data_IF_798227350114
#
_entry.id   IF_798227350114
#
_cell.length_a   1.000
_cell.length_b   1.000
_cell.length_c   1.000
_cell.angle_alpha   90.00
_cell.angle_beta   90.00
_cell.angle_gamma   90.00
#
_symmetry.space_group_name_H-M   'P 1'
#
loop_
_entity.id
_entity.type
_entity.pdbx_description
1 polymer ?
#
# COMPACT_ATOMS: atom_id res chain seq x y z
N UNK A 1 11.91 -28.68 18.16
CA UNK A 1 10.84 -28.41 17.41
C UNK A 1 10.98 -26.53 17.00
N UNK A 2 11.58 -26.60 15.76
CA UNK A 2 11.90 -25.36 15.39
C UNK A 2 10.50 -24.35 15.06
N UNK A 3 9.94 -23.95 15.70
CA UNK A 3 9.05 -23.12 15.20
C UNK A 3 9.58 -22.35 13.50
N UNK A 4 8.75 -23.19 12.34
CA UNK A 4 8.76 -22.48 10.73
C UNK A 4 8.42 -21.05 10.87
N UNK A 5 9.36 -19.83 11.00
CA UNK A 5 9.05 -18.61 11.51
C UNK A 5 8.56 -18.31 9.83
N UNK A 6 6.98 -17.74 10.02
CA UNK A 6 6.43 -17.51 8.66
C UNK A 6 6.81 -15.97 8.66
N UNK A 7 7.66 -16.02 7.41
CA UNK A 7 7.82 -14.41 7.59
C UNK A 7 6.52 -13.31 7.28
N UNK A 8 6.41 -12.28 8.20
CA UNK A 8 5.34 -11.01 8.14
C UNK A 8 5.75 -10.43 6.42
N UNK A 9 4.63 -10.44 5.62
CA UNK A 9 4.14 -10.10 4.76
C UNK A 9 3.36 -8.75 4.70
N UNK A 10 4.30 -7.75 3.49
CA UNK A 10 4.09 -6.12 3.21
C UNK A 10 3.74 -6.49 2.16
N UNK A 11 2.28 -5.72 1.95
CA UNK A 11 2.31 -4.96 0.58
C UNK A 11 2.44 -3.23 0.39
N UNK A 12 2.60 -3.07 -0.19
CA UNK A 12 3.07 -1.48 -0.51
C UNK A 12 2.49 -0.98 -1.97
N UNK A 13 1.21 -0.15 -1.75
CA UNK A 13 0.27 0.38 -2.79
C UNK A 13 0.94 1.83 -3.24
N UNK A 14 1.51 1.53 -4.14
CA UNK A 14 2.24 2.87 -5.09
C UNK A 14 1.33 4.12 -5.60
N UNK A 15 0.33 4.46 -4.68
CA UNK A 15 -0.24 5.85 -5.14
C UNK A 15 0.58 7.07 -6.14
N UNK A 16 1.64 6.75 -6.97
CA UNK A 16 1.91 7.59 -7.65
C UNK A 16 2.32 6.75 -8.84
N UNK A 17 2.39 7.37 -10.47
CA UNK A 17 2.89 7.08 -11.79
C UNK A 17 4.44 6.80 -11.35
N UNK A 18 5.88 6.47 -12.00
CA UNK A 18 6.85 5.96 -11.56
C UNK A 18 7.21 7.20 -12.38
N UNK A 19 8.13 8.30 -11.97
CA UNK A 19 9.31 9.26 -12.39
C UNK A 19 10.38 8.45 -12.96
N UNK A 20 10.44 9.39 -14.16
CA UNK A 20 11.29 9.22 -14.87
C UNK A 20 13.15 9.51 -14.28
N UNK A 21 12.98 10.21 -13.06
CA UNK A 21 14.00 10.43 -11.98
C UNK A 21 14.66 9.53 -11.68
N UNK A 22 16.00 9.56 -11.80
CA UNK A 22 17.04 8.88 -11.30
C UNK A 22 16.99 9.14 -10.01
N UNK A 23 17.35 7.67 -9.32
CA UNK A 23 17.06 8.18 -7.55
C UNK A 23 16.25 6.76 -6.81
N UNK A 24 16.47 6.28 -6.03
CA UNK A 24 15.42 5.36 -5.08
C UNK A 24 13.71 5.79 -4.95
N UNK A 25 13.15 4.65 -5.55
CA UNK A 25 12.28 4.95 -5.60
C UNK A 25 10.92 5.01 -3.86
N UNK A 26 10.14 5.79 -3.81
CA UNK A 26 9.63 5.45 -1.95
C UNK A 26 9.65 4.06 -1.80
N UNK A 27 8.70 3.16 -3.23
CA UNK A 27 8.75 1.97 -2.40
C UNK A 27 10.12 1.40 -2.39
N UNK A 28 10.72 1.63 -3.03
CA UNK A 28 12.55 0.86 -2.69
C UNK A 28 12.83 1.84 -1.25
N UNK A 29 12.77 2.60 -0.92
CA UNK A 29 13.14 3.10 -0.26
C UNK A 29 12.31 2.59 1.53
N UNK A 30 11.07 2.41 1.42
CA UNK A 30 10.19 1.60 2.19
C UNK A 30 10.64 0.08 2.36
N UNK A 31 11.05 -0.75 1.04
CA UNK A 31 11.49 -1.78 1.37
C UNK A 31 12.44 -1.59 1.90
N UNK A 32 13.44 -1.42 1.84
CA UNK A 32 14.62 -1.13 2.50
C UNK A 32 14.75 -1.04 3.89
N UNK A 33 13.41 -0.22 4.56
CA UNK A 33 13.20 0.49 5.63
C UNK A 33 12.39 -0.88 6.82
N UNK A 34 11.79 -1.57 5.66
CA UNK A 34 11.12 -3.01 6.30
C UNK A 34 12.52 -3.78 6.58
N UNK A 35 13.48 -4.15 5.52
CA UNK A 35 14.46 -5.51 5.75
C UNK A 35 15.25 -4.61 6.69
N UNK A 36 15.55 -3.53 7.12
CA UNK A 36 16.20 -3.17 8.29
C UNK A 36 15.69 -3.89 9.70
N UNK A 37 13.79 -3.99 9.38
CA UNK A 37 13.62 -3.84 10.85
C UNK A 37 13.65 -5.70 11.02
N UNK A 38 12.71 -6.07 10.13
CA UNK A 38 12.64 -7.25 9.65
C UNK A 38 13.47 -8.09 8.34
N UNK A 39 14.33 -8.60 8.71
CA UNK A 39 15.18 -9.12 7.34
C UNK A 39 14.62 -10.14 6.60
N UNK A 40 13.81 -11.03 6.79
CA UNK A 40 13.31 -11.53 6.26
C UNK A 40 11.94 -11.44 5.91
N UNK A 41 11.45 -9.89 5.74
CA UNK A 41 10.27 -9.89 5.41
C UNK A 41 9.44 -10.40 3.60
N UNK A 42 8.59 -10.34 3.62
CA UNK A 42 8.58 -11.27 2.46
C UNK A 42 7.40 -9.05 1.75
N UNK A 43 8.33 -8.59 1.04
CA UNK A 43 7.69 -7.41 0.35
C UNK A 43 7.39 -7.23 -0.81
N UNK A 44 6.03 -6.96 -1.42
CA UNK A 44 5.09 -7.42 -2.69
C UNK A 44 4.85 -5.56 -2.62
N UNK A 45 4.84 -4.85 -4.15
CA UNK A 45 4.94 -4.01 -4.74
C UNK A 45 3.53 -4.18 -5.96
N UNK A 46 2.43 -2.99 -5.44
CA UNK A 46 1.07 -2.67 -6.27
C UNK A 46 1.27 -1.49 -6.54
N UNK A 47 0.76 -1.45 -8.32
CA UNK A 47 0.41 0.14 -8.44
C UNK A 47 -0.93 0.00 -9.16
N UNK A 48 -2.06 0.16 -9.00
CA UNK A 48 -3.45 0.08 -9.12
C UNK A 48 -3.41 1.63 -10.00
N UNK A 49 -2.92 2.66 -10.03
CA UNK A 49 -2.60 3.36 -10.53
C UNK A 49 -2.27 3.25 -12.49
N UNK A 50 -1.94 2.02 -12.45
CA UNK A 50 -0.82 1.15 -13.55
C UNK A 50 -1.94 0.54 -13.83
N UNK A 51 -2.99 0.09 -13.22
CA UNK A 51 -3.53 -1.05 -13.68
C UNK A 51 -3.64 -2.39 -12.77
N UNK A 52 -2.50 -2.20 -12.05
CA UNK A 52 -2.38 -3.90 -11.75
C UNK A 52 -3.36 -3.97 -10.68
N UNK A 53 -3.59 -5.11 -10.17
CA UNK A 53 -4.80 -5.62 -9.36
C UNK A 53 -3.97 -5.33 -7.89
N UNK A 54 -5.10 -5.30 -6.82
CA UNK A 54 -5.38 -4.89 -5.35
C UNK A 54 -4.44 -6.23 -4.54
N UNK A 55 -3.59 -6.01 -3.45
CA UNK A 55 -3.30 -7.35 -2.47
C UNK A 55 -4.56 -7.69 -2.35
N UNK A 56 -4.44 -9.01 -1.81
CA UNK A 56 -5.56 -9.38 -1.67
C UNK A 56 -5.44 -10.00 0.38
N UNK A 57 -6.58 -8.95 0.63
CA UNK A 57 -6.24 -8.55 2.18
C UNK A 57 -6.58 -10.01 3.13
N UNK A 58 -6.18 -11.12 2.48
CA UNK A 58 -6.36 -12.71 3.90
C UNK A 58 -4.69 -12.79 3.47
N UNK A 59 -3.90 -12.33 2.31
CA UNK A 59 -2.53 -12.83 2.17
C UNK A 59 -1.54 -11.61 2.90
N UNK A 60 -1.69 -10.35 3.96
CA UNK A 60 -0.60 -10.19 4.09
C UNK A 60 -1.14 -9.19 5.47
N UNK A 61 -0.10 -9.38 6.25
CA UNK A 61 -0.14 -8.56 7.89
C UNK A 61 -0.05 -7.34 7.98
N UNK A 62 0.50 -6.54 6.60
CA UNK A 62 0.58 -4.98 6.82
C UNK A 62 0.39 -4.57 5.41
N UNK A 63 -0.75 -3.48 5.24
CA UNK A 63 -0.56 -2.81 3.54
C UNK A 63 -0.22 -1.22 4.01
N UNK A 64 0.74 -0.78 3.11
CA UNK A 64 0.73 0.66 3.03
C UNK A 64 0.94 1.40 2.13
N UNK A 65 0.10 2.29 2.16
CA UNK A 65 -0.57 3.71 1.11
C UNK A 65 0.60 4.33 1.18
N UNK A 66 1.46 4.72 0.08
CA UNK A 66 2.28 5.51 -0.12
C UNK A 66 1.71 6.97 -0.30
N UNK A 67 2.33 8.23 -0.64
CA UNK A 67 1.92 9.47 -1.16
C UNK A 67 1.40 9.54 -2.21
N UNK A 68 0.43 10.42 -2.80
CA UNK A 68 0.13 10.40 -4.01
C UNK A 68 0.14 11.86 -4.76
N UNK A 69 -0.46 12.05 -5.83
CA UNK A 69 -0.35 13.47 -6.42
C UNK A 69 -2.12 13.95 -6.49
N UNK A 70 -3.36 12.76 -6.91
CA UNK A 70 -4.53 13.20 -7.00
C UNK A 70 -5.20 13.60 -5.67
N UNK A 71 -5.88 15.30 -6.00
CA UNK A 71 -6.33 15.78 -4.41
C UNK A 71 -7.59 15.42 -4.16
N UNK A 72 -7.47 14.47 -3.57
CA UNK A 72 -9.06 13.57 -2.68
C UNK A 72 -10.08 14.29 -2.48
N UNK A 73 -9.87 15.78 -2.35
CA UNK A 73 -10.91 16.82 -1.97
C UNK A 73 -11.34 17.70 -3.56
N UNK A 74 -11.04 17.75 -4.33
CA UNK A 74 -11.55 18.51 -5.54
C UNK A 74 -12.81 17.45 -5.58
N UNK A 75 -13.88 17.94 -5.75
CA UNK A 75 -14.94 17.82 -6.51
C UNK A 75 -15.14 16.88 -8.77
N UNK A 76 -14.46 17.51 -8.91
CA UNK A 76 -13.92 16.37 -10.01
C UNK A 76 -13.87 14.83 -9.98
N UNK A 77 -14.36 14.49 -10.98
CA UNK A 77 -14.83 12.85 -10.81
C UNK A 77 -13.33 12.60 -10.57
N UNK A 78 -13.53 10.98 -9.42
CA UNK A 78 -12.29 10.62 -9.45
C UNK A 78 -12.00 9.63 -10.44
N UNK A 79 -10.18 9.37 -10.51
CA UNK A 79 -10.21 8.33 -11.24
C UNK A 79 -10.56 6.96 -10.99
N UNK A 80 -10.73 5.98 -11.38
CA UNK A 80 -11.16 4.30 -10.98
C UNK A 80 -10.01 4.10 -9.80
N UNK A 81 -8.68 3.91 -10.26
CA UNK A 81 -8.12 3.56 -9.04
C UNK A 81 -8.15 4.28 -7.93
N UNK A 82 -8.41 5.69 -7.84
CA UNK A 82 -8.78 6.21 -6.80
C UNK A 82 -9.71 5.38 -6.31
N UNK A 83 -11.16 5.21 -6.93
CA UNK A 83 -12.05 5.25 -6.19
C UNK A 83 -12.16 3.61 -5.88
N UNK A 84 -11.26 2.71 -6.49
CA UNK A 84 -10.91 1.36 -6.17
C UNK A 84 -9.99 1.52 -5.20
N UNK A 85 -9.41 2.13 -4.47
CA UNK A 85 -8.50 2.34 -3.35
C UNK A 85 -9.12 2.74 -2.05
N UNK A 86 -9.90 3.58 -2.52
CA UNK A 86 -11.04 3.61 -1.78
C UNK A 86 -11.96 2.49 -0.65
N UNK A 87 -12.41 1.87 -2.09
CA UNK A 87 -13.31 0.58 -1.71
C UNK A 87 -12.34 -0.33 -1.44
N UNK A 88 -11.14 -0.37 -1.49
CA UNK A 88 -10.00 -1.65 -1.02
C UNK A 88 -10.40 -0.78 0.68
N UNK A 89 -9.61 0.17 0.95
CA UNK A 89 -9.62 1.09 2.41
C UNK A 89 -10.71 0.28 3.53
N UNK A 90 -12.14 0.79 2.68
CA UNK A 90 -13.41 0.49 3.44
C UNK A 90 -13.67 -0.86 3.38
N UNK A 91 -13.30 -1.82 2.24
CA UNK A 91 -13.20 -3.28 2.88
C UNK A 91 -12.64 -3.81 3.79
N UNK A 92 -10.87 -3.35 4.12
CA UNK A 92 -10.01 -3.73 4.90
C UNK A 92 -10.87 -3.03 6.47
N UNK A 93 -11.59 -2.20 6.01
CA UNK A 93 -11.59 -1.49 7.73
C UNK A 93 -13.43 -2.36 8.11
N UNK A 94 -13.41 -2.60 7.15
CA UNK A 94 -14.90 -3.58 7.42
C UNK A 94 -14.91 -5.12 7.84
N UNK A 95 -13.73 -5.63 7.81
CA UNK A 95 -13.20 -7.29 8.25
C UNK A 95 -11.89 -7.31 9.07
N UNK A 96 -12.28 -7.54 10.50
CA UNK A 96 -10.98 -7.07 11.80
C UNK A 96 -10.55 -8.17 11.38
N UNK A 97 -10.41 -9.03 10.71
CA UNK A 97 -9.16 -10.35 9.54
C UNK A 97 -8.59 -9.74 9.00
N UNK A 98 -8.84 -8.34 8.58
CA UNK A 98 -7.68 -7.95 7.39
C UNK A 98 -6.72 -7.28 7.47
N UNK A 99 -5.54 -6.86 7.32
CA UNK A 99 -4.27 -6.13 7.48
C UNK A 99 -4.65 -4.92 7.91
N UNK A 100 -3.06 -4.90 8.83
CA UNK A 100 -3.53 -3.26 9.06
C UNK A 100 -2.94 -2.22 7.89
N UNK A 101 -3.92 -1.04 8.18
CA UNK A 101 -3.22 -0.24 7.09
C UNK A 101 -2.41 0.98 7.93
N UNK A 102 -1.49 1.61 7.10
CA UNK A 102 -0.91 2.05 7.14
C UNK A 102 -0.81 3.30 6.13
N UNK A 103 -1.25 4.58 6.26
CA UNK A 103 -0.96 5.37 5.39
C UNK A 103 0.12 6.69 5.96
N UNK A 104 0.70 7.11 4.56
CA UNK A 104 1.56 8.58 4.49
C UNK A 104 1.19 9.11 3.50
N UNK A 105 1.60 9.97 4.10
CA UNK A 105 0.57 11.42 3.16
C UNK A 105 -0.69 11.78 2.86
N UNK A 106 -0.56 11.52 1.24
CA UNK A 106 -2.36 11.20 0.42
C UNK A 106 -3.12 9.47 0.60
N UNK A 107 -2.25 8.69 1.25
CA UNK A 107 -2.14 7.34 1.51
C UNK A 107 -2.82 7.78 3.24
N UNK A 108 -2.54 8.48 3.80
CA UNK A 108 -2.96 8.70 5.49
C UNK A 108 -4.69 9.52 4.89
N UNK A 109 -4.38 10.70 4.15
CA UNK A 109 -5.72 11.15 3.66
C UNK A 109 -6.84 10.18 3.13
N UNK A 110 -6.10 9.69 2.68
CA UNK A 110 -7.64 8.48 1.69
C UNK A 110 -7.89 7.49 2.98
N UNK A 111 -7.33 7.35 4.12
CA UNK A 111 -7.87 6.01 5.37
C UNK A 111 -8.42 6.94 6.08
N UNK A 112 -8.60 8.41 6.47
CA UNK A 112 -9.32 9.28 6.74
C UNK A 112 -10.76 9.85 5.92
N UNK A 113 -10.80 9.16 5.12
CA UNK A 113 -11.82 9.33 4.17
C UNK A 113 -13.27 8.82 4.00
#
# INVERSE_FOLDING_TARGET
MGSSNVPYKFAILQNYADSARPGPTISGSLTNLIHHSYPDAAVSVFRPIQGEAFPDLASYDLVILTGGRFNLLDTTPKPSWVEDTLAYIRKSAADSSAPKLLGICWGHQAISL
#
